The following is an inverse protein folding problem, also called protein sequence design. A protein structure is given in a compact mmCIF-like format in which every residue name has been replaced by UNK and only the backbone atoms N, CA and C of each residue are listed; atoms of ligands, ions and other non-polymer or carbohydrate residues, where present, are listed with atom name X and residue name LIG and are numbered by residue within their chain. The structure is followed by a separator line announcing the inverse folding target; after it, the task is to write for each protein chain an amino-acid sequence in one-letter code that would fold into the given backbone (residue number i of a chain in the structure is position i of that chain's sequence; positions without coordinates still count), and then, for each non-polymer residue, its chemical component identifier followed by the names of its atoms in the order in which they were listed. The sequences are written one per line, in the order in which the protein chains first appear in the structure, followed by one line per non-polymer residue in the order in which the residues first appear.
data_IF_521103032314
#
_entry.id   IF_521103032314
#
_cell.length_a   1.000
_cell.length_b   1.000
_cell.length_c   1.000
_cell.angle_alpha   90.00
_cell.angle_beta   90.00
_cell.angle_gamma   90.00
#
_symmetry.space_group_name_H-M   'P 1'
#
loop_
_entity.id
_entity.type
_entity.pdbx_description
1 polymer ?
#
# COMPACT_ATOMS: atom_id res chain seq x y z
N UNK A 1 13.94 -15.52 -10.31
CA UNK A 1 15.00 -14.49 -9.28
C UNK A 1 14.51 -13.19 -8.74
N UNK A 2 14.66 -12.98 -7.35
CA UNK A 2 13.93 -12.27 -6.59
C UNK A 2 14.83 -11.01 -6.50
N UNK A 3 14.23 -10.09 -7.01
CA UNK A 3 14.78 -8.55 -6.89
C UNK A 3 13.79 -7.17 -5.98
N UNK A 4 14.75 -6.68 -5.14
CA UNK A 4 14.25 -5.80 -3.76
C UNK A 4 14.85 -4.68 -4.07
N UNK A 5 13.39 -3.76 -4.05
CA UNK A 5 13.47 -2.11 -4.46
C UNK A 5 13.30 -1.57 -2.50
N UNK A 6 13.52 -0.60 -2.31
CA UNK A 6 13.18 0.15 -1.37
C UNK A 6 13.19 1.67 -2.03
N UNK A 7 12.83 2.36 -1.90
CA UNK A 7 12.30 3.70 -1.98
C UNK A 7 13.25 4.81 -0.72
N UNK A 8 13.66 5.83 -1.22
CA UNK A 8 13.64 6.64 -0.23
C UNK A 8 12.67 6.92 0.63
N UNK A 9 13.04 6.96 2.03
CA UNK A 9 11.60 7.74 2.89
C UNK A 9 11.26 9.18 2.28
N UNK A 10 9.69 9.05 2.31
CA UNK A 10 9.21 10.15 1.57
C UNK A 10 9.09 11.15 3.04
N UNK A 11 8.90 12.28 3.43
CA UNK A 11 7.93 13.10 4.42
C UNK A 11 7.05 14.13 3.39
N UNK A 12 6.20 13.58 4.49
CA UNK A 12 4.58 14.59 4.01
C UNK A 12 4.69 15.92 5.13
N UNK A 13 4.43 17.03 5.25
CA UNK A 13 4.53 17.65 6.21
C UNK A 13 3.45 18.58 6.73
N UNK A 14 2.68 17.43 7.12
CA UNK A 14 1.14 17.16 7.31
C UNK A 14 1.23 16.07 8.55
N UNK A 15 0.04 16.48 9.11
CA UNK A 15 0.17 15.57 10.51
C UNK A 15 -0.74 14.21 10.15
N UNK A 16 -0.35 13.20 10.78
CA UNK A 16 -0.72 11.96 10.28
C UNK A 16 -2.11 11.66 10.22
N UNK A 17 -3.23 11.63 11.23
CA UNK A 17 -4.23 11.83 11.08
C UNK A 17 -4.84 12.50 9.73
N UNK A 18 -4.59 13.46 8.84
CA UNK A 18 -5.01 14.38 8.07
C UNK A 18 -4.49 13.37 6.63
N UNK A 19 -3.09 13.20 6.88
CA UNK A 19 -2.81 11.61 5.56
C UNK A 19 -3.31 10.52 5.91
N UNK A 20 -3.83 10.21 6.79
CA UNK A 20 -4.61 8.84 6.80
C UNK A 20 -6.05 9.47 6.12
N UNK A 21 -6.51 10.63 6.19
CA UNK A 21 -7.64 10.56 5.66
C UNK A 21 -7.97 11.06 4.31
N UNK A 22 -6.61 11.45 3.81
CA UNK A 22 -6.25 11.73 2.40
C UNK A 22 -6.19 10.69 1.86
N UNK A 23 -5.37 9.66 2.41
CA UNK A 23 -5.19 8.18 2.02
C UNK A 23 -6.22 7.18 1.57
N UNK A 24 -7.50 7.50 2.60
CA UNK A 24 -8.72 6.68 2.37
C UNK A 24 -9.30 7.20 1.14
N UNK A 25 -9.27 8.42 0.41
CA UNK A 25 -9.95 8.67 -0.74
C UNK A 25 -9.75 7.90 -1.74
N UNK A 26 -8.75 7.43 -1.79
CA UNK A 26 -7.82 6.30 -2.78
C UNK A 26 -9.09 5.22 -3.30
N UNK A 27 -10.00 5.25 -2.68
CA UNK A 27 -10.76 3.78 -2.18
C UNK A 27 -12.33 4.26 -2.29
N UNK A 28 -12.88 3.54 -2.97
CA UNK A 28 -12.68 2.14 -3.81
C UNK A 28 -12.17 2.21 -5.31
N UNK A 29 -12.24 3.64 -5.98
CA UNK A 29 -11.42 4.07 -7.22
C UNK A 29 -10.44 5.05 -6.87
N UNK A 30 -9.43 5.45 -7.41
CA UNK A 30 -9.02 6.76 -7.68
C UNK A 30 -8.27 6.95 -8.95
N UNK A 31 -8.83 8.31 -9.14
CA UNK A 31 -9.21 8.98 -10.43
C UNK A 31 -7.55 8.99 -11.12
N UNK A 32 -6.75 9.15 -10.27
CA UNK A 32 -5.25 9.49 -10.41
C UNK A 32 -4.19 8.11 -10.79
N UNK A 33 -5.19 6.88 -10.57
CA UNK A 33 -4.46 5.57 -10.06
C UNK A 33 -5.80 4.82 -11.65
N UNK A 34 -5.33 5.06 -12.77
CA UNK A 34 -6.77 4.87 -13.46
C UNK A 34 -6.52 3.45 -13.85
N UNK A 35 -4.92 2.22 -13.52
CA UNK A 35 -5.15 1.08 -13.59
C UNK A 35 -5.83 0.16 -12.67
N UNK A 36 -6.16 0.83 -11.56
CA UNK A 36 -6.94 0.32 -10.38
C UNK A 36 -8.40 0.86 -10.84
N UNK A 37 -9.22 -0.37 -11.08
CA UNK A 37 -10.44 -0.34 -11.49
C UNK A 37 -11.59 -0.44 -10.66
N UNK A 38 -11.50 -1.04 -9.33
CA UNK A 38 -12.17 -1.39 -7.98
C UNK A 38 -11.31 -2.12 -7.21
N UNK A 39 -11.34 -1.67 -5.75
CA UNK A 39 -10.68 -2.14 -4.98
C UNK A 39 -11.87 -2.34 -3.69
N UNK A 40 -12.39 -3.68 -3.45
CA UNK A 40 -13.39 -4.27 -2.55
C UNK A 40 -13.09 -4.78 -1.25
N UNK A 41 -13.53 -4.44 -0.15
CA UNK A 41 -13.33 -4.79 0.91
C UNK A 41 -13.77 -6.26 1.10
N UNK A 42 -12.91 -7.29 1.45
CA UNK A 42 -13.02 -8.31 2.33
C UNK A 42 -12.86 -8.91 3.42
N UNK A 43 -12.28 -8.42 4.41
CA UNK A 43 -12.67 -8.02 5.72
C UNK A 43 -12.32 -6.53 6.57
N UNK A 44 -13.06 -6.25 7.32
CA UNK A 44 -12.83 -5.25 7.82
C UNK A 44 -12.95 -5.23 9.58
N UNK A 45 -11.45 -5.21 10.63
CA UNK A 45 -12.12 -5.71 11.51
C UNK A 45 -11.37 -4.06 12.72
N UNK A 46 -11.73 -4.09 13.55
CA UNK A 46 -11.36 -3.11 14.19
C UNK A 46 -11.37 -3.44 16.03
N UNK A 47 -10.11 -3.03 16.65
CA UNK A 47 -10.03 -3.77 18.31
C UNK A 47 -10.96 -2.71 19.16
N UNK A 48 -11.22 -3.62 19.83
CA UNK A 48 -12.60 -3.40 20.90
C UNK A 48 -12.48 -1.40 21.61
N UNK A 49 -11.15 -1.09 21.51
CA UNK A 49 -10.56 0.33 22.17
C UNK A 49 -10.96 1.41 20.72
N UNK A 50 -11.06 0.88 19.51
CA UNK A 50 -11.36 1.69 18.23
C UNK A 50 -9.93 2.20 17.90
N UNK A 51 -8.75 1.86 18.46
CA UNK A 51 -7.19 2.26 17.83
C UNK A 51 -6.66 1.62 16.89
N UNK A 52 -7.11 0.47 16.60
CA UNK A 52 -6.65 -0.36 15.44
C UNK A 52 -7.65 -0.81 14.76
N UNK A 53 -7.59 -0.62 12.97
CA UNK A 53 -8.01 -1.28 12.41
C UNK A 53 -7.36 -2.19 11.16
N UNK A 54 -8.00 -3.12 10.87
CA UNK A 54 -7.13 -4.22 10.13
C UNK A 54 -8.16 -4.04 8.50
N UNK A 55 -8.11 -4.02 7.74
CA UNK A 55 -8.59 -3.89 6.12
C UNK A 55 -8.27 -4.24 5.68
N UNK A 56 -9.00 -5.55 4.52
CA UNK A 56 -8.03 -6.36 3.67
C UNK A 56 -9.20 -5.95 2.69
N UNK A 57 -8.27 -5.91 1.35
CA UNK A 57 -8.70 -5.62 -0.02
C UNK A 57 -8.80 -6.42 -0.86
N UNK A 58 -9.39 -6.45 -1.77
CA UNK A 58 -9.18 -7.08 -3.36
C UNK A 58 -9.45 -6.49 -3.90
N UNK A 59 -8.48 -5.87 -4.87
CA UNK A 59 -7.99 -4.88 -5.89
C UNK A 59 -7.89 -5.50 -7.49
N UNK A 60 -8.74 -5.17 -8.23
CA UNK A 60 -9.07 -5.18 -9.84
C UNK A 60 -8.06 -4.15 -10.52
N UNK A 61 -6.93 -4.64 -11.06
CA UNK A 61 -6.33 -4.14 -11.82
C UNK A 61 -6.30 -4.31 -13.40
N UNK A 62 -6.43 -3.30 -14.24
CA UNK A 62 -6.36 -3.43 -15.49
C UNK A 62 -5.25 -3.91 -16.10
N UNK A 63 -4.90 -4.72 -16.82
CA UNK A 63 -3.63 -5.38 -17.71
C UNK A 63 -3.31 -3.92 -18.44
N UNK A 64 -1.77 -3.47 -18.99
CA UNK A 64 -2.15 -2.40 -19.59
C UNK A 64 -0.69 -3.05 -20.25
N UNK A 65 -0.66 -4.20 -20.68
CA UNK A 65 0.44 -4.37 -21.30
C UNK A 65 0.55 -4.67 -22.93
N UNK A 66 1.62 -4.96 -23.78
CA UNK A 66 1.88 -4.69 -24.59
C UNK A 66 1.29 -6.31 -25.14
N UNK A 67 0.58 -5.76 -26.67
CA UNK A 67 -0.23 -6.58 -27.33
C UNK A 67 0.47 -8.49 -27.18
N UNK A 68 1.82 -9.00 -27.22
CA UNK A 68 2.07 -10.15 -27.13
C UNK A 68 2.22 -10.60 -25.65
N UNK A 69 1.84 -9.96 -24.84
CA UNK A 69 2.01 -10.19 -23.44
C UNK A 69 0.74 -10.30 -22.72
N UNK A 70 -0.16 -9.30 -23.48
CA UNK A 70 -1.67 -10.22 -23.24
C UNK A 70 -2.11 -11.30 -23.34
N UNK A 71 -1.55 -11.47 -24.96
CA UNK A 71 -2.04 -12.90 -25.60
C UNK A 71 -1.25 -14.28 -25.06
N UNK A 72 0.34 -13.76 -23.67
CA UNK A 72 0.60 -15.17 -22.99
C UNK A 72 0.03 -14.75 -21.53
N UNK A 73 -0.01 -14.36 -21.12
CA UNK A 73 -0.95 -13.44 -19.67
C UNK A 73 -2.72 -14.02 -20.03
N UNK A 74 -3.11 -14.48 -20.97
CA UNK A 74 -4.43 -14.61 -21.34
C UNK A 74 -5.54 -14.22 -20.23
N UNK A 75 -5.54 -13.52 -19.81
CA UNK A 75 -6.47 -11.94 -18.70
C UNK A 75 -6.28 -10.47 -19.22
N UNK A 76 -7.52 -10.15 -19.14
CA UNK A 76 -7.59 -8.52 -19.19
C UNK A 76 -7.24 -7.92 -17.87
N UNK A 77 -7.29 -9.01 -16.89
CA UNK A 77 -7.89 -8.14 -15.16
C UNK A 77 -6.54 -9.45 -14.19
N UNK A 78 -6.07 -8.32 -13.78
CA UNK A 78 -5.13 -9.03 -12.27
C UNK A 78 -5.85 -8.58 -10.86
N UNK A 79 -5.91 -9.54 -9.99
CA UNK A 79 -6.13 -9.39 -8.65
C UNK A 79 -5.11 -9.35 -8.04
N UNK A 80 -5.16 -7.81 -6.93
CA UNK A 80 -3.92 -7.89 -5.93
C UNK A 80 -5.24 -7.83 -4.19
N UNK A 81 -4.42 -8.37 -3.12
CA UNK A 81 -4.98 -8.51 -2.11
C UNK A 81 -3.87 -7.14 -1.80
N UNK A 82 -4.91 -6.45 -0.71
CA UNK A 82 -3.84 -5.14 -0.30
C UNK A 82 -4.71 -5.68 1.35
N UNK A 83 -3.68 -5.85 2.46
CA UNK A 83 -4.09 -5.67 3.93
C UNK A 83 -3.58 -4.48 4.30
N UNK A 84 -4.29 -3.61 5.15
CA UNK A 84 -3.98 -2.48 6.39
C UNK A 84 -4.33 -2.86 7.35
N UNK A 85 -2.89 -1.98 8.37
CA UNK A 85 -3.22 -2.10 9.61
C UNK A 85 -3.06 -1.04 10.32
N UNK A 86 -4.12 -0.13 10.24
CA UNK A 86 -4.18 0.88 10.63
C UNK A 86 -4.25 1.37 12.73
N UNK A 87 -3.16 1.85 13.08
CA UNK A 87 -2.90 1.83 14.60
C UNK A 87 -3.08 3.59 14.76
N UNK A 88 -4.23 4.07 15.24
CA UNK A 88 -4.15 5.29 15.45
C UNK A 88 -3.30 5.51 17.28
N UNK A 89 -3.23 4.75 18.23
CA UNK A 89 -2.22 5.03 19.10
C UNK A 89 -0.86 4.98 18.82
N UNK A 90 -0.46 4.27 17.90
CA UNK A 90 1.04 4.24 17.92
C UNK A 90 0.99 5.26 16.34
N UNK A 91 0.26 5.78 15.70
CA UNK A 91 -0.04 6.86 14.86
C UNK A 91 1.07 6.17 13.60
N UNK A 92 0.57 4.84 13.43
CA UNK A 92 1.10 4.24 11.98
C UNK A 92 0.22 3.65 11.23
N UNK A 93 0.70 3.50 9.75
CA UNK A 93 -0.24 2.48 8.79
C UNK A 93 0.54 1.45 8.50
N UNK A 94 0.63 0.12 8.88
CA UNK A 94 1.40 -0.77 7.94
C UNK A 94 0.18 -1.03 6.55
N UNK A 95 0.99 -1.34 5.50
CA UNK A 95 0.72 -2.35 3.87
C UNK A 95 0.97 -3.05 3.78
N UNK A 96 0.70 -3.63 3.30
CA UNK A 96 1.06 -5.18 3.08
C UNK A 96 0.11 -5.92 1.95
N UNK A 97 0.71 -5.57 0.31
CA UNK A 97 -0.14 -5.73 -1.01
C UNK A 97 0.80 -7.09 -1.60
N UNK A 98 0.44 -7.92 -2.37
CA UNK A 98 0.35 -8.72 -3.22
C UNK A 98 -0.83 -9.70 -4.08
N UNK A 99 0.28 -10.03 -5.08
CA UNK A 99 -0.67 -10.29 -5.89
C UNK A 99 -1.14 -11.79 -6.05
N UNK A 100 -3.10 -11.98 -6.33
CA UNK A 100 -3.57 -13.42 -5.75
C UNK A 100 -3.18 -14.10 -7.40
N UNK A 101 -3.67 -13.08 -8.40
CA UNK A 101 -3.48 -13.46 -9.95
C UNK A 101 -2.03 -13.79 -10.71
N UNK A 102 -1.95 -15.07 -11.21
CA UNK A 102 -0.44 -15.04 -11.90
C UNK A 102 0.76 -15.62 -10.53
N UNK A 103 0.47 -15.80 -9.38
CA UNK A 103 0.96 -15.88 -8.43
C UNK A 103 2.35 -17.53 -8.93
N UNK A 104 1.62 -18.35 -9.76
CA UNK A 104 2.16 -19.35 -10.00
C UNK A 104 3.65 -18.83 -11.25
N UNK A 105 3.33 -17.88 -11.65
CA UNK A 105 4.67 -17.80 -12.52
C UNK A 105 5.15 -16.08 -12.37
N UNK A 106 4.75 -15.09 -11.29
CA UNK A 106 4.17 -14.25 -10.45
C UNK A 106 3.56 -14.07 -9.63
N UNK A 107 4.65 -13.86 -8.53
CA UNK A 107 4.37 -13.34 -7.12
C UNK A 107 4.68 -11.97 -7.07
N UNK A 108 3.95 -10.89 -5.93
CA UNK A 108 4.57 -9.41 -6.31
C UNK A 108 5.00 -8.97 -4.61
N UNK A 109 5.13 -8.80 -4.11
CA UNK A 109 5.30 -8.83 -2.47
C UNK A 109 5.60 -6.67 -1.89
N UNK A 110 4.72 -5.94 -1.76
CA UNK A 110 5.10 -4.76 -1.44
C UNK A 110 4.42 -4.75 -0.28
N UNK A 111 5.07 -3.99 1.08
CA UNK A 111 5.16 -3.38 2.29
C UNK A 111 5.43 -2.13 2.30
N UNK A 112 4.91 -1.37 2.92
CA UNK A 112 4.92 0.17 2.83
C UNK A 112 4.17 0.66 4.70
N UNK A 113 4.61 1.76 4.83
CA UNK A 113 4.67 2.34 5.92
C UNK A 113 4.40 3.78 6.09
N UNK A 114 3.28 4.01 6.79
CA UNK A 114 2.95 5.90 7.25
C UNK A 114 3.35 5.69 8.46
N UNK A 115 4.44 6.70 9.21
CA UNK A 115 4.15 6.82 10.73
C UNK A 115 5.02 7.97 10.88
N UNK A 116 4.62 8.82 11.94
CA UNK A 116 5.16 10.04 12.56
C UNK A 116 6.42 10.31 12.44
N UNK A 117 6.93 11.30 11.90
CA UNK A 117 8.38 11.57 11.88
C UNK A 117 8.98 11.93 13.46
N UNK A 118 10.28 10.98 13.16
CA UNK A 118 10.66 11.13 14.42
C UNK A 118 10.97 12.07 15.32
N UNK A 119 11.58 13.26 14.41
CA UNK A 119 11.70 14.59 15.05
C UNK A 119 10.81 15.28 15.15
N UNK A 120 9.65 15.37 14.72
CA UNK A 120 8.65 16.24 14.35
C UNK A 120 7.31 15.43 14.29
N UNK A 121 6.37 15.55 15.07
CA UNK A 121 5.09 15.02 15.78
C UNK A 121 3.64 15.49 14.66
N UNK A 122 4.27 16.49 13.86
CA UNK A 122 2.88 17.37 12.85
C UNK A 122 3.44 16.34 11.73
N UNK A 123 4.71 15.63 11.58
CA UNK A 123 4.53 15.58 9.79
C UNK A 123 4.54 14.29 9.89
N UNK A 124 4.51 13.10 9.01
CA UNK A 124 4.26 12.14 8.18
C UNK A 124 5.01 11.43 7.63
N UNK A 125 6.08 10.47 7.74
CA UNK A 125 6.80 9.99 6.85
C UNK A 125 6.83 8.23 6.02
N UNK A 126 6.53 8.26 4.76
CA UNK A 126 6.12 7.13 4.14
C UNK A 126 7.53 6.54 4.06
N UNK A 127 7.52 5.50 4.04
CA UNK A 127 8.50 4.42 3.39
C UNK A 127 7.72 2.83 2.60
N UNK A 128 8.54 2.44 1.36
CA UNK A 128 8.06 1.41 0.86
C UNK A 128 9.22 0.71 0.17
N UNK A 129 8.75 -0.60 0.67
CA UNK A 129 9.87 -1.88 -0.19
C UNK A 129 8.98 -2.61 -0.65
N UNK A 130 9.84 -2.89 -1.72
CA UNK A 130 8.90 -4.04 -3.05
C UNK A 130 9.59 -5.09 -3.43
N UNK A 131 9.48 -6.35 -3.61
CA UNK A 131 10.11 -7.40 -3.62
C UNK A 131 9.44 -7.79 -5.19
N UNK A 132 10.43 -8.17 -6.20
CA UNK A 132 9.84 -8.88 -7.50
C UNK A 132 10.70 -10.10 -8.08
N UNK A 133 10.59 -11.60 -7.79
CA UNK A 133 10.84 -12.78 -8.28
C UNK A 133 10.42 -13.96 -9.30
N UNK A 134 11.04 -13.55 -10.43
CA UNK A 134 10.66 -13.81 -11.72
C UNK A 134 10.72 -15.45 -11.84
N UNK A 135 10.01 -16.35 -11.74
CA UNK A 135 9.56 -17.90 -11.56
C UNK A 135 10.09 -18.35 -12.97
N UNK A 136 10.00 -18.03 -14.06
CA UNK A 136 9.67 -18.85 -15.63
C UNK A 136 8.78 -18.28 -16.45
N UNK A 137 9.25 -17.76 -17.51
CA UNK A 137 9.08 -16.46 -18.24
C UNK A 137 9.66 -17.20 -19.81
N UNK A 138 9.69 -18.60 -20.24
CA UNK A 138 10.36 -19.06 -21.14
C UNK A 138 11.66 -17.72 -22.31
N UNK A 139 12.14 -17.44 -21.06
CA UNK A 139 13.65 -16.59 -21.49
C UNK A 139 13.23 -14.96 -22.09
N UNK A 140 12.46 -14.69 -21.68
CA UNK A 140 11.84 -13.01 -21.87
C UNK A 140 12.17 -12.41 -20.13
N UNK A 141 13.32 -13.31 -19.33
CA UNK A 141 13.29 -12.69 -17.97
C UNK A 141 13.80 -11.20 -17.99
N UNK A 142 14.78 -11.27 -18.63
CA UNK A 142 15.39 -9.44 -19.07
C UNK A 142 14.50 -8.12 -19.08
N UNK A 143 13.75 -8.49 -20.46
CA UNK A 143 12.82 -7.79 -20.41
C UNK A 143 11.84 -7.02 -19.60
N UNK A 144 11.12 -8.45 -19.18
CA UNK A 144 10.28 -7.86 -17.81
C UNK A 144 10.94 -7.42 -16.52
N UNK A 145 12.01 -7.49 -16.26
CA UNK A 145 12.59 -7.16 -15.42
C UNK A 145 13.08 -5.39 -15.96
N UNK A 146 13.25 -5.12 -16.62
CA UNK A 146 13.50 -4.16 -17.24
C UNK A 146 12.53 -3.45 -17.52
N UNK A 147 11.32 -3.40 -17.36
CA UNK A 147 9.81 -2.91 -17.57
C UNK A 147 9.34 -3.02 -15.73
N UNK A 148 9.23 -4.09 -15.36
CA UNK A 148 9.02 -4.50 -13.91
C UNK A 148 9.91 -2.88 -13.52
N UNK A 149 10.89 -2.37 -13.52
CA UNK A 149 11.83 -1.54 -13.25
C UNK A 149 11.43 0.13 -12.95
N UNK A 150 11.15 -0.36 -14.59
CA UNK A 150 10.31 1.06 -14.85
C UNK A 150 9.26 1.59 -14.78
N UNK A 151 8.48 1.13 -14.63
CA UNK A 151 7.01 0.90 -13.89
C UNK A 151 7.18 1.38 -12.14
N UNK A 152 8.10 0.61 -11.52
CA UNK A 152 8.03 0.92 -10.37
C UNK A 152 8.65 2.19 -10.09
N UNK A 153 9.37 2.81 -10.61
CA UNK A 153 9.96 4.30 -10.83
C UNK A 153 9.08 5.55 -11.06
N UNK A 154 8.19 4.42 -11.75
CA UNK A 154 7.09 5.83 -12.24
C UNK A 154 6.28 5.55 -11.10
N UNK A 155 5.69 4.70 -10.19
CA UNK A 155 4.68 4.85 -9.49
C UNK A 155 5.05 5.34 -8.51
N UNK A 156 6.88 5.36 -8.38
CA UNK A 156 7.67 6.33 -6.93
C UNK A 156 6.91 7.87 -6.92
N UNK A 157 7.02 8.02 -8.13
CA UNK A 157 7.36 9.46 -8.55
C UNK A 157 5.52 10.39 -8.55
N UNK A 158 4.83 9.50 -8.87
CA UNK A 158 3.47 9.39 -8.53
C UNK A 158 2.59 9.87 -7.28
N UNK A 159 3.00 8.51 -6.48
CA UNK A 159 2.53 8.14 -5.01
C UNK A 159 2.70 9.54 -4.32
N UNK A 160 3.30 10.78 -4.58
CA UNK A 160 3.83 11.72 -3.61
C UNK A 160 2.43 12.94 -4.38
N UNK A 161 2.17 13.06 -5.56
CA UNK A 161 0.91 13.46 -6.40
C UNK A 161 -0.40 13.24 -6.16
N UNK A 162 -0.33 12.25 -5.99
CA UNK A 162 -1.90 11.21 -4.98
C UNK A 162 -1.82 12.08 -3.52
N UNK A 163 -1.38 11.87 -2.87
CA UNK A 163 -1.23 12.30 -1.43
C UNK A 163 -1.83 13.82 -1.21
N UNK A 164 -0.89 14.50 -2.11
CA UNK A 164 -0.72 16.31 -2.05
C UNK A 164 -2.20 16.55 -2.63
N UNK A 165 -2.83 15.83 -3.98
CA UNK A 165 -4.16 15.82 -4.63
C UNK A 165 -5.22 15.83 -3.42
N UNK A 166 -5.10 14.61 -2.40
CA UNK A 166 -6.18 14.53 -1.97
C UNK A 166 -6.51 15.62 -0.36
N UNK A 167 -4.75 16.40 -0.46
CA UNK A 167 -4.76 17.12 0.44
C UNK A 167 -5.38 18.37 -0.05
N UNK A 168 -5.60 18.76 -1.25
CA UNK A 168 -5.87 19.59 -1.72
C UNK A 168 -7.69 19.62 -1.76
N UNK A 169 -8.13 18.28 -2.33
CA UNK A 169 -9.34 18.46 -1.97
C UNK A 169 -10.07 18.11 -0.58
N UNK A 170 -9.32 17.65 0.20
CA UNK A 170 -9.63 17.86 1.76
C UNK A 170 -9.56 19.36 2.09
N UNK A 171 -8.61 20.37 1.78
CA UNK A 171 -8.48 21.62 2.12
C UNK A 171 -9.88 22.17 1.69
N UNK A 172 -10.25 21.96 0.14
CA UNK A 172 -11.23 22.54 -0.58
C UNK A 172 -12.62 22.36 0.00
N UNK A 173 -12.64 20.97 1.06
CA UNK A 173 -13.96 21.16 1.65
C UNK A 173 -14.08 21.25 3.27
N UNK A 174 -12.81 22.24 3.68
CA UNK A 174 -12.36 23.13 4.89
C UNK A 174 -12.13 22.04 6.06
N UNK A 175 -11.77 21.00 5.60
CA UNK A 175 -11.18 19.78 6.10
C UNK A 175 -9.37 19.98 6.45
N UNK A 176 -8.82 20.95 7.64
CA UNK A 176 -8.04 21.37 7.31
C UNK A 176 -6.54 20.60 8.75
N UNK A 177 -7.94 19.88 9.71
CA UNK A 177 -7.31 19.00 11.04
C UNK A 177 -8.04 17.71 10.94
N UNK A 178 -7.33 16.93 11.72
CA UNK A 178 -8.33 15.60 12.13
C UNK A 178 -7.77 15.23 13.45
N UNK A 179 -8.67 14.73 14.57
CA UNK A 179 -8.25 14.78 15.88
C UNK A 179 -7.39 14.02 16.24
N UNK A 180 -6.89 13.39 16.53
CA UNK A 180 -5.81 12.35 17.29
C UNK A 180 -7.39 11.77 18.21
N UNK A 181 -6.83 10.21 17.87
CA UNK A 181 -7.35 9.13 18.71
C UNK A 181 -7.19 9.22 20.19
N UNK A 182 -7.98 9.21 21.22
CA UNK A 182 -7.99 9.24 22.52
C UNK A 182 -8.79 8.02 23.13
N UNK A 183 -8.29 7.43 24.05
CA UNK A 183 -8.89 6.11 24.45
C UNK A 183 -10.16 6.27 25.07
N UNK A 184 -11.04 5.69 25.13
CA UNK A 184 -11.85 6.01 25.48
C UNK A 184 -11.88 5.69 27.53
N UNK A 185 -12.91 6.37 28.05
CA UNK A 185 -12.92 6.31 29.33
C UNK A 185 -12.98 5.40 30.35
N UNK A 186 -13.69 4.67 29.48
CA UNK A 186 -14.83 3.52 30.21
C UNK A 186 -14.11 1.92 30.29
N UNK A 187 -12.65 2.37 29.46
CA UNK A 187 -12.34 0.65 29.35
C UNK A 187 -11.15 0.74 30.09
N UNK A 188 -10.88 -0.39 31.41
CA UNK A 188 -9.57 -0.91 32.30
C UNK A 188 -8.31 -0.32 31.21
N UNK A 189 -7.50 -0.23 32.26
CA UNK A 189 -5.90 -0.08 31.88
C UNK A 189 -5.15 -0.77 31.38
N UNK A 190 -4.34 -0.20 30.38
CA UNK A 190 -4.14 -1.54 29.79
C UNK A 190 -2.78 -2.62 30.27
N UNK A 191 -3.02 -4.00 30.37
CA UNK A 191 -2.05 -4.83 31.07
C UNK A 191 -0.44 -5.08 30.42
N UNK A 192 0.58 -5.00 31.08
CA UNK A 192 2.02 -4.95 30.25
C UNK A 192 2.12 -6.31 29.47
N UNK A 193 1.58 -7.33 29.64
CA UNK A 193 1.50 -8.51 28.88
C UNK A 193 1.36 -8.49 27.45
N UNK A 194 1.04 -7.97 26.62
CA UNK A 194 0.70 -8.08 24.87
C UNK A 194 1.49 -7.67 24.15
N UNK A 195 2.88 -7.08 24.60
CA UNK A 195 3.84 -7.12 23.44
C UNK A 195 5.18 -8.66 23.64
N UNK A 196 5.30 -8.81 22.40
CA UNK A 196 5.72 -9.44 21.18
C UNK A 196 5.75 -11.00 20.91
N UNK A 197 5.07 -11.31 19.93
CA UNK A 197 5.66 -12.42 19.24
C UNK A 197 5.71 -12.02 17.61
N UNK A 198 6.71 -12.21 17.16
CA UNK A 198 7.15 -12.49 15.80
C UNK A 198 7.76 -12.06 15.01
N UNK A 199 9.11 -12.66 15.17
CA UNK A 199 10.22 -12.51 13.91
C UNK A 199 10.73 -14.07 13.40
N UNK A 200 10.19 -13.63 11.63
CA UNK A 200 10.06 -14.97 10.94
C UNK A 200 10.06 -14.16 9.54
N UNK A 201 11.13 -13.79 8.63
CA UNK A 201 11.52 -13.82 7.37
C UNK A 201 10.66 -14.90 6.30
N UNK A 202 11.27 -14.01 4.98
CA UNK A 202 11.22 -14.69 3.78
C UNK A 202 10.46 -13.90 2.20
N UNK A 203 11.12 -12.92 2.03
CA UNK A 203 10.76 -12.55 0.46
C UNK A 203 10.24 -12.65 -0.51
N UNK A 204 9.65 -12.39 -1.81
CA UNK A 204 8.81 -13.00 -2.83
C UNK A 204 9.31 -12.67 -4.49
N UNK A 205 8.39 -12.90 -5.61
CA UNK A 205 7.90 -12.17 -6.64
C UNK A 205 7.78 -13.03 -8.32
N UNK A 206 7.09 -12.24 -9.37
CA UNK A 206 7.67 -12.15 -11.07
C UNK A 206 6.60 -10.95 -11.31
N UNK A 207 6.88 -10.60 -12.43
CA UNK A 207 5.99 -9.65 -12.81
C UNK A 207 4.89 -10.02 -13.27
N UNK A 208 4.10 -8.56 -12.89
CA UNK A 208 2.44 -8.31 -13.34
C UNK A 208 2.84 -7.08 -12.77
N UNK A 209 2.22 -6.26 -13.67
CA UNK A 209 2.16 -4.57 -13.71
C UNK A 209 1.53 -4.75 -12.04
N UNK A 210 2.50 -3.95 -11.27
CA UNK A 210 2.19 -3.22 -9.64
C UNK A 210 2.24 -1.95 -10.00
N UNK A 211 1.04 -1.46 -9.72
CA UNK A 211 1.14 0.00 -9.32
C UNK A 211 1.05 -0.14 -8.09
N UNK A 212 1.66 0.74 -7.15
CA UNK A 212 1.68 0.83 -5.80
C UNK A 212 0.34 1.25 -5.15
N UNK A 213 -0.06 -0.25 -5.06
CA UNK A 213 -1.26 0.15 -3.93
C UNK A 213 -1.20 1.16 -2.82
N UNK A 214 0.16 1.30 -2.07
CA UNK A 214 0.00 1.76 -1.18
C UNK A 214 0.56 3.03 -1.08
N UNK A 215 1.08 3.84 -2.60
CA UNK A 215 1.53 5.09 -2.38
C UNK A 215 0.42 6.02 -2.83
#
# INVERSE_FOLDING_TARGET
MVQNYQSPVRVYKYPFELVMKAYERRFPTCKLIPVVLACEITSDTTSADGAVRVTERRCKLNVDAPFLIKKIIGVDHVFFIQKNELNLRTRTLEIEAYNESFSSRVVVLEKCRYFVHPENSEWTCFEQNASVDIKFFFGFESSIEKLAMKQYGDNIAKGKEIIEFFMDELRAEGITSVPRWVRPAHLPPESPTDSVVSNGSGDVSSGVESMSLCS
#
